data_IF_631770435699
#
_entry.id   IF_631770435699
#
_cell.length_a   1.000
_cell.length_b   1.000
_cell.length_c   1.000
_cell.angle_alpha   90.00
_cell.angle_beta   90.00
_cell.angle_gamma   90.00
#
_symmetry.space_group_name_H-M   'P 1'
#
loop_
_entity.id
_entity.type
_entity.pdbx_description
1 polymer ?
#
# COMPACT_ATOMS: atom_id res chain seq x y z
N UNK A 1 -2.29 23.16 -3.82
CA UNK A 1 -1.15 22.30 -3.66
C UNK A 1 0.46 22.87 -4.31
N UNK A 2 0.86 24.31 -4.75
CA UNK A 2 1.60 24.46 -5.40
C UNK A 2 3.06 24.27 -5.26
N UNK A 3 3.67 24.15 -3.73
CA UNK A 3 4.73 23.81 -3.30
C UNK A 3 4.85 23.06 -1.85
N UNK A 4 4.64 21.50 -2.19
CA UNK A 4 4.89 20.67 -1.41
C UNK A 4 6.27 19.76 -2.08
N UNK A 5 6.43 19.06 -1.14
CA UNK A 5 7.81 18.47 -0.78
C UNK A 5 7.83 17.60 -1.97
N UNK A 6 7.28 16.69 -2.35
CA UNK A 6 6.84 15.86 -3.45
C UNK A 6 7.02 16.77 -4.61
N UNK A 7 6.06 17.96 -4.61
CA UNK A 7 6.53 18.22 -6.23
C UNK A 7 7.80 19.17 -5.97
N UNK A 8 8.31 19.58 -4.69
CA UNK A 8 10.29 20.08 -5.19
C UNK A 8 10.49 19.04 -5.62
N UNK A 9 10.37 17.49 -5.04
CA UNK A 9 11.59 16.55 -5.49
C UNK A 9 11.05 16.23 -6.58
N UNK A 10 9.93 15.84 -7.14
CA UNK A 10 9.93 15.69 -8.72
C UNK A 10 10.55 16.63 -9.73
N UNK A 11 10.42 18.29 -9.19
CA UNK A 11 10.93 19.30 -9.94
C UNK A 11 12.45 19.53 -10.13
N UNK A 12 12.85 18.90 -8.86
CA UNK A 12 14.56 18.50 -8.97
C UNK A 12 14.75 17.52 -9.53
N UNK A 13 14.40 16.43 -9.46
CA UNK A 13 14.32 15.28 -10.71
C UNK A 13 14.57 15.68 -12.09
N UNK A 14 13.62 15.92 -12.47
CA UNK A 14 13.15 16.10 -13.75
C UNK A 14 14.23 17.55 -14.37
N UNK A 15 14.65 18.24 -13.61
CA UNK A 15 15.79 19.51 -13.75
C UNK A 15 16.77 18.67 -13.97
N UNK A 16 17.20 17.41 -13.45
CA UNK A 16 17.98 17.23 -12.71
C UNK A 16 19.22 17.89 -11.82
N UNK A 17 18.93 18.48 -11.21
CA UNK A 17 19.20 19.32 -10.22
C UNK A 17 19.81 18.88 -9.25
N UNK A 18 21.33 18.74 -9.01
CA UNK A 18 21.74 17.80 -7.82
C UNK A 18 21.96 18.79 -7.00
N UNK A 19 21.86 17.90 -5.63
CA UNK A 19 21.92 18.84 -4.46
C UNK A 19 23.62 19.47 -4.13
N UNK A 20 22.99 20.95 -3.83
CA UNK A 20 24.18 21.90 -3.62
C UNK A 20 25.23 21.11 -2.10
N UNK A 21 26.33 21.60 -2.52
CA UNK A 21 27.37 20.84 -1.49
C UNK A 21 28.14 22.29 -0.86
N UNK A 22 28.27 22.83 0.08
CA UNK A 22 27.77 22.45 1.45
C UNK A 22 26.01 22.26 1.10
N UNK A 23 24.85 21.47 1.64
CA UNK A 23 23.68 20.76 1.80
C UNK A 23 23.06 22.27 2.55
N UNK A 24 22.66 22.85 1.72
CA UNK A 24 21.31 23.99 2.73
C UNK A 24 20.22 23.40 2.13
N UNK A 25 19.43 22.93 2.87
CA UNK A 25 18.31 22.55 2.85
C UNK A 25 17.15 23.17 2.79
N UNK A 26 16.04 23.73 1.45
CA UNK A 26 15.10 24.47 2.28
C UNK A 26 14.44 24.12 3.09
N UNK A 27 13.83 24.78 4.37
CA UNK A 27 12.90 24.54 5.30
C UNK A 27 11.66 23.53 4.23
N UNK A 28 11.46 22.59 4.80
CA UNK A 28 10.19 21.60 4.76
C UNK A 28 9.12 22.07 5.75
N UNK A 29 7.67 22.46 4.74
CA UNK A 29 6.61 22.74 6.03
C UNK A 29 6.19 21.00 6.55
N UNK A 30 6.29 21.01 7.70
CA UNK A 30 5.69 20.18 8.83
C UNK A 30 4.58 19.49 8.54
N UNK A 31 3.62 20.53 8.11
CA UNK A 31 2.42 19.71 8.17
C UNK A 31 1.87 19.36 6.30
N UNK A 32 2.74 19.39 5.66
CA UNK A 32 2.64 19.03 4.18
C UNK A 32 2.93 17.14 4.17
N UNK A 33 1.24 16.84 4.15
CA UNK A 33 0.83 15.65 4.05
C UNK A 33 1.37 14.73 2.72
N UNK A 34 2.13 15.15 1.81
CA UNK A 34 2.23 15.08 0.03
C UNK A 34 3.54 13.37 -0.06
N UNK A 35 4.55 13.60 0.82
CA UNK A 35 5.26 12.17 1.16
C UNK A 35 5.34 12.13 3.22
N UNK A 36 4.95 10.88 3.13
CA UNK A 36 5.07 10.53 4.38
C UNK A 36 5.89 8.88 4.70
N UNK A 37 6.05 8.78 5.89
CA UNK A 37 6.88 7.90 6.22
C UNK A 37 6.21 7.19 7.43
N UNK A 38 6.24 5.51 7.26
CA UNK A 38 5.55 4.73 8.28
C UNK A 38 6.01 3.54 9.02
N UNK A 39 7.09 3.54 9.50
CA UNK A 39 7.27 2.52 10.39
C UNK A 39 6.57 2.16 11.56
N UNK A 40 6.26 0.47 10.48
CA UNK A 40 5.20 -0.51 11.21
C UNK A 40 6.04 -1.74 11.54
N UNK A 41 5.72 -2.26 12.85
CA UNK A 41 6.31 -3.59 13.36
C UNK A 41 5.59 -4.93 12.73
N UNK A 42 4.32 -5.23 12.23
CA UNK A 42 4.06 -5.76 11.59
C UNK A 42 3.42 -5.39 10.58
N UNK A 43 3.12 -6.76 9.76
CA UNK A 43 2.29 -6.54 8.39
C UNK A 43 0.77 -6.30 8.53
N UNK A 44 -0.05 -6.61 9.60
CA UNK A 44 -1.18 -6.74 10.10
C UNK A 44 -1.30 -4.73 10.77
N UNK A 45 -0.54 -4.33 11.34
CA UNK A 45 -0.30 -3.12 11.73
C UNK A 45 -0.40 -2.50 10.54
N UNK A 46 1.12 -2.57 9.84
CA UNK A 46 0.98 -1.90 8.53
C UNK A 46 -0.41 -1.35 7.13
N UNK A 47 -1.19 -2.25 7.26
CA UNK A 47 -2.46 -2.73 6.47
C UNK A 47 -3.05 -1.62 7.17
N UNK A 48 -3.71 -1.88 9.09
CA UNK A 48 -4.71 -0.73 9.40
C UNK A 48 -4.29 0.27 9.46
N UNK A 49 -2.55 0.90 9.72
CA UNK A 49 -2.33 2.27 9.37
C UNK A 49 -2.82 2.65 7.86
N UNK A 50 -2.00 2.50 6.93
CA UNK A 50 -2.46 2.10 5.39
C UNK A 50 -3.81 2.33 5.28
N UNK A 51 -5.18 2.03 5.87
CA UNK A 51 -6.39 1.71 6.05
C UNK A 51 -6.89 3.47 6.27
N UNK A 52 -6.05 3.84 7.61
CA UNK A 52 -6.74 4.76 8.07
C UNK A 52 -5.79 6.05 7.60
N UNK A 53 -5.18 5.72 6.37
CA UNK A 53 -4.43 6.71 5.96
C UNK A 53 -5.27 6.95 4.82
N UNK A 54 -5.98 6.24 4.54
CA UNK A 54 -6.10 6.26 2.79
C UNK A 54 -7.38 6.84 3.41
N UNK A 55 -8.34 6.27 4.50
CA UNK A 55 -9.46 7.18 4.64
C UNK A 55 -9.21 8.80 5.20
N UNK A 56 -8.89 8.63 5.78
CA UNK A 56 -8.18 10.44 6.32
C UNK A 56 -8.26 11.09 4.76
N UNK A 57 -7.30 10.11 3.89
CA UNK A 57 -7.15 11.36 2.55
C UNK A 57 -8.13 11.17 1.67
N UNK A 58 -9.06 10.24 1.58
CA UNK A 58 -9.89 10.31 1.03
C UNK A 58 -11.46 11.32 1.57
N UNK A 59 -11.26 11.57 2.71
CA UNK A 59 -12.10 12.53 3.48
C UNK A 59 -11.68 13.85 3.57
N UNK A 60 -10.24 13.71 2.96
CA UNK A 60 -9.63 15.53 2.80
C UNK A 60 -10.17 16.59 1.99
N UNK A 61 -10.76 17.18 2.76
CA UNK A 61 -11.67 18.44 1.96
C UNK A 61 -10.54 19.43 1.01
N UNK A 62 -9.06 18.96 1.48
CA UNK A 62 -8.03 19.63 0.21
C UNK A 62 -7.92 19.04 -1.17
N UNK A 63 -8.97 18.34 -1.66
CA UNK A 63 -8.72 17.40 -2.89
C UNK A 63 -10.42 18.06 -3.54
N UNK A 64 -10.42 19.18 -4.83
CA UNK A 64 -11.55 19.54 -5.38
C UNK A 64 -11.53 18.94 -6.60
N UNK A 65 -12.30 18.44 -7.64
CA UNK A 65 -13.01 17.33 -7.31
C UNK A 65 -12.49 16.66 -6.06
N UNK A 66 -13.51 15.36 -5.33
CA UNK A 66 -13.07 14.50 -4.43
C UNK A 66 -11.76 13.38 -4.47
N UNK A 67 -11.01 13.23 -3.70
CA UNK A 67 -9.83 11.81 -3.99
C UNK A 67 -11.41 10.95 -4.60
N UNK A 68 -10.75 9.95 -5.47
CA UNK A 68 -11.91 8.80 -5.73
C UNK A 68 -10.90 7.47 -5.64
N UNK A 69 -11.13 6.31 -4.96
CA UNK A 69 -10.33 5.31 -4.60
C UNK A 69 -9.85 4.58 -5.93
N UNK A 70 -10.54 5.07 -7.11
CA UNK A 70 -9.96 4.41 -8.29
C UNK A 70 -8.25 5.12 -8.40
N UNK A 71 -8.36 5.99 -8.17
CA UNK A 71 -6.78 7.42 -8.31
C UNK A 71 -5.78 6.99 -7.54
N UNK A 72 -6.13 5.99 -6.51
CA UNK A 72 -4.61 5.02 -5.34
C UNK A 72 -4.45 4.05 -5.94
N UNK A 73 -3.40 3.69 -5.71
CA UNK A 73 -2.70 2.73 -6.00
C UNK A 73 -1.67 1.98 -4.83
N UNK A 74 -1.79 0.95 -4.36
CA UNK A 74 -0.88 0.35 -3.53
C UNK A 74 -0.11 -0.83 -3.86
N UNK A 75 0.85 -0.52 -3.85
CA UNK A 75 2.40 -1.56 -4.41
C UNK A 75 3.15 -2.16 -3.18
N UNK A 76 2.94 -3.24 -3.33
CA UNK A 76 4.33 -4.59 -2.63
C UNK A 76 4.51 -5.16 -3.35
N UNK A 77 6.39 -5.17 -2.75
CA UNK A 77 7.37 -5.97 -3.87
C UNK A 77 7.04 -7.43 -3.61
N UNK A 78 5.97 -7.77 -2.64
CA UNK A 78 5.20 -9.35 -2.27
C UNK A 78 3.94 -9.11 -1.79
N UNK A 79 3.05 -9.19 -2.57
CA UNK A 79 1.50 -9.04 -2.05
C UNK A 79 0.95 -10.61 -1.10
N UNK A 80 1.21 -11.32 -1.66
CA UNK A 80 1.29 -12.68 -0.79
C UNK A 80 1.10 -12.72 0.06
N UNK A 81 2.13 -11.95 0.98
CA UNK A 81 2.09 -12.45 2.69
C UNK A 81 1.18 -11.27 3.45
N UNK A 82 0.49 -10.46 2.66
CA UNK A 82 -0.82 -9.26 3.18
C UNK A 82 -1.72 -10.27 2.56
N UNK A 83 -2.23 -11.02 1.82
CA UNK A 83 -3.60 -11.40 1.49
C UNK A 83 -4.12 -12.26 2.45
N UNK A 84 -3.82 -12.84 3.63
CA UNK A 84 -4.75 -13.29 4.61
C UNK A 84 -5.18 -12.20 5.87
N UNK A 85 -4.27 -10.78 5.32
CA UNK A 85 -4.75 -9.80 6.53
C UNK A 85 -5.68 -8.82 5.90
N UNK A 86 -6.02 -8.93 4.25
CA UNK A 86 -6.69 -7.76 3.44
C UNK A 86 -8.10 -7.58 3.86
N UNK A 87 -8.69 -9.18 4.13
CA UNK A 87 -10.53 -8.90 4.50
C UNK A 87 -10.34 -8.44 6.09
N UNK A 88 -9.43 -8.93 6.77
CA UNK A 88 -9.72 -8.22 8.17
C UNK A 88 -9.53 -6.95 8.38
N UNK A 89 -8.76 -6.11 7.82
CA UNK A 89 -8.53 -4.79 7.87
C UNK A 89 -9.52 -4.14 6.90
N UNK A 90 -9.59 -4.56 5.35
CA UNK A 90 -10.63 -3.89 4.41
C UNK A 90 -11.95 -4.75 4.32
N UNK A 91 -12.31 -5.75 5.04
CA UNK A 91 -13.83 -6.86 4.45
C UNK A 91 -14.36 -6.06 5.19
N UNK A 92 -15.82 -5.80 4.19
CA UNK A 92 -17.38 -4.97 4.46
C UNK A 92 -17.97 -6.14 5.64
N UNK A 93 -17.67 -6.51 6.74
CA UNK A 93 -18.36 -7.28 7.70
C UNK A 93 -19.28 -5.94 8.45
N UNK A 94 -20.52 -5.17 7.83
CA UNK A 94 -21.36 -4.71 7.91
C UNK A 94 -21.33 -3.24 8.71
N UNK A 95 -19.82 -2.94 8.13
CA UNK A 95 -19.72 -1.32 8.58
C UNK A 95 -19.61 -0.57 6.97
N UNK A 96 -20.42 0.64 7.52
CA UNK A 96 -20.28 2.01 6.99
C UNK A 96 -18.72 2.20 6.21
N UNK A 97 -17.85 1.46 6.86
CA UNK A 97 -16.29 2.28 6.90
C UNK A 97 -15.49 1.44 5.81
N UNK A 98 -16.10 0.57 5.19
CA UNK A 98 -15.19 -0.48 4.26
C UNK A 98 -14.77 0.59 3.01
N UNK A 99 -13.49 0.17 2.43
CA UNK A 99 -12.51 0.88 1.10
C UNK A 99 -12.60 -0.32 0.19
N UNK A 100 -13.32 0.19 -1.16
CA UNK A 100 -13.32 -0.54 -1.86
C UNK A 100 -12.01 -0.61 -2.73
N UNK A 101 -11.35 -1.76 -3.10
CA UNK A 101 -10.24 -2.43 -3.62
C UNK A 101 -10.27 -3.62 -4.38
N UNK A 102 -9.32 -3.51 -5.12
CA UNK A 102 -8.81 -5.03 -5.95
C UNK A 102 -7.56 -5.28 -5.88
N UNK A 103 -7.03 -6.36 -5.79
CA UNK A 103 -6.03 -7.18 -5.47
C UNK A 103 -5.82 -7.55 -7.08
N UNK A 104 -4.54 -7.21 -7.59
CA UNK A 104 -3.93 -7.84 -8.62
C UNK A 104 -2.38 -8.31 -8.45
N UNK A 105 -1.80 -9.05 -8.80
CA UNK A 105 -0.54 -9.86 -9.04
C UNK A 105 -0.50 -10.97 -7.63
N UNK A 106 -1.35 -10.75 -7.30
CA UNK A 106 -1.94 -11.79 -5.97
C UNK A 106 -1.20 -13.56 -6.47
N UNK A 107 -0.50 -14.31 -5.99
CA UNK A 107 -0.47 -15.74 -6.38
C UNK A 107 -1.94 -16.30 -6.66
N UNK A 108 -2.15 -17.10 -7.32
CA UNK A 108 -3.44 -18.07 -7.05
C UNK A 108 -3.37 -18.92 -6.24
N UNK A 109 -2.45 -19.93 -6.35
CA UNK A 109 -1.73 -20.49 -4.68
C UNK A 109 -1.68 -20.18 -3.63
N UNK A 110 -1.69 -18.67 -3.65
CA UNK A 110 -1.84 -17.85 -2.45
C UNK A 110 -3.57 -17.60 -1.51
N UNK A 111 -4.66 -17.63 -2.63
CA UNK A 111 -5.68 -17.60 -1.99
C UNK A 111 -6.35 -18.59 -2.48
N UNK A 112 -6.31 -19.95 -3.48
CA UNK A 112 -6.78 -21.01 -3.39
C UNK A 112 -6.42 -22.04 -2.16
N UNK A 113 -6.77 -22.36 -1.47
CA UNK A 113 -6.91 -23.76 -1.02
C UNK A 113 -6.92 -24.92 -1.16
N UNK A 114 -7.84 -24.93 -2.40
CA UNK A 114 -7.77 -26.38 -3.29
C UNK A 114 -6.64 -26.48 -4.21
N UNK A 115 -5.71 -25.56 -4.41
CA UNK A 115 -4.76 -25.52 -5.48
C UNK A 115 -3.56 -26.08 -4.69
N UNK A 116 -3.41 -25.67 -3.05
CA UNK A 116 -2.51 -26.24 -2.44
C UNK A 116 -2.94 -27.83 -2.27
N UNK A 117 -3.87 -28.08 -2.11
CA UNK A 117 -4.75 -29.67 -2.01
C UNK A 117 -4.04 -30.52 -3.17
N UNK A 118 -4.07 -29.63 -4.68
CA UNK A 118 -4.21 -30.68 -5.62
C UNK A 118 -2.18 -30.50 -5.62
N UNK A 119 -1.58 -29.72 -5.55
CA UNK A 119 -0.24 -29.88 -5.54
C UNK A 119 0.03 -30.95 -4.58
N UNK A 120 0.17 -31.00 -3.31
CA UNK A 120 -0.54 -32.08 -2.10
C UNK A 120 -0.36 -33.64 -2.96
N UNK A 121 -1.37 -33.96 -3.45
CA UNK A 121 -2.23 -35.03 -4.18
C UNK A 121 -1.02 -35.06 -5.43
N UNK A 122 -0.28 -34.53 -6.05
CA UNK A 122 0.46 -35.06 -7.21
C UNK A 122 1.88 -35.18 -6.67
N UNK A 123 2.46 -34.41 -5.40
CA UNK A 123 3.15 -35.37 -4.55
C UNK A 123 3.09 -36.73 -3.89
N UNK A 124 1.71 -37.25 -3.95
CA UNK A 124 1.76 -38.67 -3.55
C UNK A 124 2.83 -39.90 -3.78
N UNK A 125 3.54 -39.48 -4.99
CA UNK A 125 3.92 -40.69 -5.99
C UNK A 125 5.35 -40.74 -4.87
N UNK A 126 6.30 -39.71 -4.60
CA UNK A 126 7.00 -39.38 -3.86
C UNK A 126 7.08 -39.42 -2.67
N UNK A 127 5.97 -38.60 -1.62
CA UNK A 127 5.70 -38.75 -0.29
C UNK A 127 5.74 -40.42 0.33
N UNK A 128 6.95 -40.34 1.47
CA UNK A 128 6.49 -41.30 2.22
C UNK A 128 6.11 -40.83 3.21
N UNK A 129 4.81 -42.35 2.80
CA UNK A 129 4.13 -42.81 4.20
C UNK A 129 4.70 -43.11 5.19
N UNK A 130 5.60 -42.63 5.92
CA UNK A 130 5.80 -43.51 7.32
C UNK A 130 5.04 -43.77 8.27
#
# INVERSE_FOLDING_TARGET
LGDSLLRRMQSDLFHRRAPSVPAVLPAVNLHDPSLQVHACHTRLRELQVLHDQLRALLDDARFDPPLQPREIAVLSPNIDPYVPYLDAVFGSHGNDDALPYALADASPLASEPLAEVFLSLLGLPIARFG
#
